data_IF_082889637399
#
_entry.id   IF_082889637399
#
_cell.length_a   1.000
_cell.length_b   1.000
_cell.length_c   1.000
_cell.angle_alpha   90.00
_cell.angle_beta   90.00
_cell.angle_gamma   90.00
#
_symmetry.space_group_name_H-M   'P 1'
#
loop_
_entity.id
_entity.type
_entity.pdbx_description
1 polymer ?
#
# COMPACT_ATOMS: atom_id res chain seq x y z
N UNK A 1 -10.93 6.36 24.80
CA UNK A 1 -9.77 7.47 23.77
C UNK A 1 -8.74 7.16 22.60
N UNK A 2 -8.18 6.57 23.98
CA UNK A 2 -6.79 5.53 23.24
C UNK A 2 -7.17 4.95 21.83
N UNK A 3 -7.83 4.22 21.36
CA UNK A 3 -8.31 3.28 20.50
C UNK A 3 -8.81 4.36 19.18
N UNK A 4 -9.58 5.59 19.69
CA UNK A 4 -10.14 6.55 18.34
C UNK A 4 -8.37 6.80 17.80
N UNK A 5 -7.54 7.45 18.68
CA UNK A 5 -6.58 8.11 18.48
C UNK A 5 -5.54 6.79 17.69
N UNK A 6 -5.73 5.49 17.89
CA UNK A 6 -4.54 4.96 16.90
C UNK A 6 -5.13 4.55 16.17
N UNK A 7 -6.58 4.58 15.49
CA UNK A 7 -7.42 4.19 14.28
C UNK A 7 -7.23 5.42 13.71
N UNK A 8 -7.15 6.53 14.01
CA UNK A 8 -6.66 8.07 13.07
C UNK A 8 -5.19 7.80 12.91
N UNK A 9 -4.48 7.23 13.29
CA UNK A 9 -3.00 7.09 13.28
C UNK A 9 -3.11 5.92 12.43
N UNK A 10 -3.51 4.63 11.92
CA UNK A 10 -3.77 3.84 11.69
C UNK A 10 -3.75 3.99 9.94
N UNK A 11 -5.15 5.20 9.63
CA UNK A 11 -5.38 5.31 8.76
C UNK A 11 -4.32 6.24 7.89
N UNK A 12 -4.53 7.69 8.70
CA UNK A 12 -3.07 8.40 7.75
C UNK A 12 -1.93 7.22 7.46
N UNK A 13 -1.30 6.66 8.13
CA UNK A 13 -0.46 5.67 7.78
C UNK A 13 -1.01 4.82 6.39
N UNK A 14 -2.12 3.78 6.57
CA UNK A 14 -2.46 3.64 4.87
C UNK A 14 -1.83 4.90 4.18
N UNK A 15 -2.88 5.54 4.10
CA UNK A 15 -3.09 6.62 3.10
C UNK A 15 -1.62 7.47 2.39
N UNK A 16 -0.25 7.35 3.30
CA UNK A 16 0.84 7.93 3.34
C UNK A 16 1.88 7.02 2.66
N UNK A 17 1.39 5.47 2.74
CA UNK A 17 2.01 4.60 2.33
C UNK A 17 1.55 4.17 0.58
N UNK A 18 0.43 4.43 0.77
CA UNK A 18 -0.50 4.25 -0.71
C UNK A 18 0.26 4.99 -1.45
N UNK A 19 0.01 6.62 -1.36
CA UNK A 19 0.54 7.88 -1.81
C UNK A 19 1.88 7.29 -1.97
N UNK A 20 2.92 6.85 -1.37
CA UNK A 20 4.58 6.62 -1.63
C UNK A 20 4.61 5.28 -2.41
N UNK A 21 3.44 4.53 -2.34
CA UNK A 21 3.44 3.44 -3.29
C UNK A 21 3.13 3.60 -4.88
N UNK A 22 2.30 4.76 -4.86
CA UNK A 22 1.84 5.03 -6.33
C UNK A 22 2.87 5.75 -6.51
N UNK A 23 3.65 6.59 -6.05
CA UNK A 23 4.75 7.64 -6.23
C UNK A 23 5.57 6.79 -7.00
N UNK A 24 6.28 5.59 -6.49
CA UNK A 24 7.28 4.84 -6.23
C UNK A 24 7.07 4.02 -7.71
N UNK A 25 5.54 3.65 -7.90
CA UNK A 25 5.26 3.20 -9.76
C UNK A 25 5.31 3.80 -10.66
N UNK A 26 4.75 5.03 -10.12
CA UNK A 26 4.78 6.35 -10.75
C UNK A 26 6.48 6.68 -11.94
N UNK A 27 7.38 6.57 -10.66
CA UNK A 27 8.91 6.84 -10.94
C UNK A 27 9.29 5.47 -11.79
N UNK A 28 8.99 4.55 -11.18
CA UNK A 28 9.32 3.10 -12.35
C UNK A 28 8.83 3.02 -13.49
N UNK A 29 7.51 3.67 -13.70
CA UNK A 29 7.06 3.53 -14.76
C UNK A 29 7.42 4.70 -16.44
N UNK A 30 8.12 6.17 -15.54
CA UNK A 30 9.11 6.80 -15.73
C UNK A 30 9.99 6.09 -16.15
N UNK A 31 10.99 6.03 -15.94
CA UNK A 31 12.38 5.09 -15.71
C UNK A 31 12.15 4.33 -16.95
N UNK A 32 11.22 2.99 -16.62
CA UNK A 32 10.99 2.29 -17.98
C UNK A 32 10.88 2.80 -19.07
N UNK A 33 9.67 3.46 -19.50
CA UNK A 33 9.75 4.61 -20.42
C UNK A 33 11.19 5.56 -21.21
N UNK A 34 12.03 5.85 -20.23
CA UNK A 34 13.17 6.28 -20.85
C UNK A 34 14.51 5.51 -21.11
N UNK A 35 14.21 4.26 -20.39
CA UNK A 35 14.42 3.60 -20.46
C UNK A 35 14.79 2.44 -21.67
N UNK A 36 13.14 2.61 -22.20
CA UNK A 36 12.85 1.22 -23.78
C UNK A 36 14.00 1.68 -25.07
N UNK A 37 14.07 3.16 -25.17
CA UNK A 37 14.86 3.06 -26.57
C UNK A 37 16.26 2.49 -26.15
N UNK A 38 16.85 2.68 -25.10
CA UNK A 38 18.23 2.69 -24.92
C UNK A 38 18.55 0.90 -24.73
N UNK A 39 17.39 -0.12 -24.27
CA UNK A 39 17.27 -1.25 -23.93
C UNK A 39 17.21 -1.92 -25.25
N UNK A 40 17.26 -1.57 -26.49
CA UNK A 40 17.17 -1.67 -28.00
C UNK A 40 18.82 -2.15 -28.44
N UNK A 41 19.90 -0.90 -27.57
CA UNK A 41 21.31 -0.82 -27.95
C UNK A 41 21.97 -1.61 -26.66
N UNK A 42 21.46 -2.20 -25.36
CA UNK A 42 21.91 -3.02 -24.63
C UNK A 42 22.23 -4.38 -25.03
N UNK A 43 23.64 -4.83 -25.02
CA UNK A 43 24.08 -6.70 -25.23
C UNK A 43 23.08 -7.26 -24.22
N UNK A 44 23.80 -8.54 -24.49
CA UNK A 44 22.93 -9.29 -23.99
C UNK A 44 22.72 -9.50 -21.97
N UNK A 45 24.03 -8.89 -21.60
CA UNK A 45 24.46 -9.08 -19.84
C UNK A 45 23.75 -7.93 -19.31
N UNK A 46 23.54 -6.67 -19.85
CA UNK A 46 22.97 -5.36 -19.31
C UNK A 46 21.46 -5.55 -19.70
N UNK A 47 20.78 -6.32 -20.89
CA UNK A 47 19.47 -6.56 -20.67
C UNK A 47 18.87 -7.24 -19.78
N UNK A 48 19.37 -7.97 -19.38
CA UNK A 48 19.35 -9.32 -18.63
C UNK A 48 19.41 -8.63 -17.22
N UNK A 49 20.28 -8.13 -16.73
CA UNK A 49 20.72 -6.99 -15.26
C UNK A 49 18.98 -6.12 -15.24
N UNK A 50 18.70 -5.66 -16.08
CA UNK A 50 17.58 -4.71 -16.54
C UNK A 50 16.28 -5.36 -15.70
N UNK A 51 16.48 -6.31 -16.43
CA UNK A 51 15.00 -7.39 -16.27
C UNK A 51 15.08 -7.82 -14.94
N UNK A 52 15.82 -7.89 -14.54
CA UNK A 52 15.83 -8.75 -13.42
C UNK A 52 15.45 -7.90 -12.38
N UNK A 53 16.20 -5.90 -12.09
CA UNK A 53 16.05 -4.83 -11.39
C UNK A 53 14.42 -4.72 -11.52
N UNK A 54 13.90 -5.11 -13.19
CA UNK A 54 12.65 -4.36 -13.53
C UNK A 54 11.94 -5.56 -12.39
N UNK A 55 12.08 -6.64 -12.54
CA UNK A 55 11.10 -8.03 -11.44
C UNK A 55 11.30 -7.69 -10.37
N UNK A 56 12.07 -6.93 -9.50
CA UNK A 56 12.41 -6.94 -8.79
C UNK A 56 11.34 -5.49 -7.90
N UNK A 57 11.69 -4.48 -8.64
CA UNK A 57 11.11 -3.77 -8.35
C UNK A 57 9.11 -3.76 -8.47
N UNK A 58 9.08 -4.66 -9.47
CA UNK A 58 7.25 -4.71 -9.66
C UNK A 58 6.99 -6.08 -8.63
N UNK A 59 7.42 -6.91 -8.09
CA UNK A 59 7.13 -7.57 -7.27
C UNK A 59 7.44 -6.60 -5.67
N UNK A 60 8.08 -5.79 -5.46
CA UNK A 60 7.99 -5.12 -4.60
C UNK A 60 7.27 -4.02 -4.00
N UNK A 61 6.62 -3.51 -5.20
CA UNK A 61 5.51 -2.67 -5.55
C UNK A 61 3.93 -3.20 -5.02
N UNK A 62 3.90 -4.95 -5.61
CA UNK A 62 3.22 -5.73 -5.18
C UNK A 62 3.05 -6.20 -3.98
N UNK A 63 3.82 -6.34 -3.68
CA UNK A 63 3.63 -6.90 -1.89
C UNK A 63 3.56 -5.80 -1.23
N UNK A 64 3.67 -4.36 -1.41
CA UNK A 64 3.43 -3.15 -0.59
C UNK A 64 2.14 -2.79 -1.07
N UNK A 65 1.37 -2.94 -2.13
CA UNK A 65 0.10 -2.98 -2.37
C UNK A 65 -0.86 -4.23 -1.82
N UNK A 66 -0.65 -5.12 -1.54
CA UNK A 66 -0.78 -6.43 -0.81
C UNK A 66 -0.95 -6.07 0.58
N UNK A 67 0.54 -5.46 1.77
CA UNK A 67 0.15 -5.39 2.81
C UNK A 67 -0.92 -3.74 3.40
N UNK A 68 -0.87 -3.37 1.97
CA UNK A 68 -1.69 -1.80 2.50
C UNK A 68 -3.50 -2.22 2.69
N UNK A 69 -3.67 -3.49 1.42
CA UNK A 69 -4.66 -3.99 1.52
C UNK A 69 -5.17 -4.93 2.67
N UNK A 70 -4.66 -5.36 3.10
CA UNK A 70 -4.59 -6.15 4.33
C UNK A 70 -4.65 -5.46 6.03
N UNK A 71 -3.67 -4.24 5.77
CA UNK A 71 -3.87 -3.33 6.81
C UNK A 71 -5.73 -2.27 6.55
N UNK A 72 -5.87 -1.98 5.32
CA UNK A 72 -7.15 -1.60 4.94
C UNK A 72 -8.24 -2.51 5.47
N UNK A 73 -8.36 -3.68 5.32
CA UNK A 73 -9.48 -4.83 5.68
C UNK A 73 -9.03 -4.88 7.34
N UNK A 74 -8.01 -4.92 7.62
CA UNK A 74 -8.20 -5.04 9.58
C UNK A 74 -8.81 -3.87 10.06
N UNK A 75 -8.55 -2.37 9.71
CA UNK A 75 -8.95 -1.56 10.16
C UNK A 75 -10.32 -1.27 9.90
N UNK A 76 -11.18 -1.52 8.11
CA UNK A 76 -12.37 -2.15 8.67
C UNK A 76 -12.94 -2.75 9.43
N UNK A 77 -12.50 -3.91 9.57
CA UNK A 77 -12.97 -4.95 10.99
C UNK A 77 -12.85 -4.30 11.87
N UNK A 78 -12.00 -3.98 12.62
CA UNK A 78 -12.05 -3.04 13.97
C UNK A 78 -13.00 -2.03 14.04
N UNK A 79 -13.23 -1.21 12.98
CA UNK A 79 -14.29 0.61 13.09
C UNK A 79 -15.59 -0.64 13.28
N UNK A 80 -16.15 -1.62 12.27
CA UNK A 80 -17.57 -2.22 12.55
C UNK A 80 -17.60 -3.15 13.85
N UNK A 81 -16.46 -3.63 14.32
CA UNK A 81 -16.41 -3.86 16.03
C UNK A 81 -16.73 -3.05 17.15
N UNK A 82 -15.93 -2.01 17.23
CA UNK A 82 -16.00 -0.54 17.63
C UNK A 82 -17.34 0.31 17.57
N UNK A 83 -18.42 0.15 16.31
CA UNK A 83 -19.69 0.47 16.11
C UNK A 83 -20.50 -0.03 16.85
N UNK A 84 -20.07 -1.32 16.75
CA UNK A 84 -21.19 -2.76 17.15
C UNK A 84 -21.26 -2.72 18.56
N UNK A 85 -19.77 -2.54 19.66
CA UNK A 85 -19.35 -2.07 20.55
C UNK A 85 -20.06 -1.24 21.65
N UNK A 86 -20.33 -0.06 20.98
CA UNK A 86 -20.43 1.13 21.05
C UNK A 86 -22.04 1.07 21.37
N UNK A 87 -23.01 0.80 19.71
CA UNK A 87 -24.43 0.52 20.13
C UNK A 87 -24.90 -0.49 21.01
N UNK A 88 -24.10 -1.64 21.25
CA UNK A 88 -24.49 -2.44 22.52
C UNK A 88 -24.25 -1.46 23.67
N UNK A 89 -23.05 -0.77 24.05
CA UNK A 89 -23.32 -0.30 25.48
C UNK A 89 -24.08 1.02 25.39
N UNK A 90 -24.78 1.30 23.86
CA UNK A 90 -24.97 2.41 24.22
C UNK A 90 -27.04 2.19 24.18
N UNK A 91 -27.20 1.01 24.24
CA UNK A 91 -28.76 0.26 24.43
C UNK A 91 -28.73 -0.08 25.70
N UNK A 92 -27.27 -0.32 26.70
CA UNK A 92 -27.76 -0.96 27.68
C UNK A 92 -27.95 0.39 28.98
N UNK A 93 -27.44 1.34 28.69
CA UNK A 93 -27.37 2.87 29.17
C UNK A 93 -28.35 3.50 28.70
N UNK A 94 -29.03 3.32 27.89
CA UNK A 94 -30.33 4.35 27.40
C UNK A 94 -31.67 3.24 27.84
N UNK A 95 -32.05 2.37 28.62
CA UNK A 95 -33.03 1.98 28.62
C UNK A 95 -33.16 2.08 30.09
#
# INVERSE_FOLDING_TARGET
>A
MEIKVTFGALSQAQGDISSTANKIEGQLENLKSRLQPLVSTWDGEAAASYNEHQRKWDEAAADLKQVLNQIGIAVGHALEQYQDAERKNASRWGG
#
